data_IF_139057042476
#
_entry.id   IF_139057042476
#
_cell.length_a   1.000
_cell.length_b   1.000
_cell.length_c   1.000
_cell.angle_alpha   90.00
_cell.angle_beta   90.00
_cell.angle_gamma   90.00
#
_symmetry.space_group_name_H-M   'P 1'
#
loop_
_entity.id
_entity.type
_entity.pdbx_description
1 polymer ?
#
# COMPACT_ATOMS: atom_id res chain seq x y z
N UNK A 1 26.45 -16.18 -7.61
CA UNK A 1 25.88 -14.55 -8.67
C UNK A 1 24.63 -13.87 -7.98
N UNK A 2 25.27 -12.80 -7.60
CA UNK A 2 24.63 -11.97 -7.41
C UNK A 2 23.28 -11.49 -8.13
N UNK A 3 21.90 -11.60 -8.16
CA UNK A 3 20.84 -11.51 -8.86
C UNK A 3 20.92 -9.76 -8.65
N UNK A 4 20.90 -9.37 -9.93
CA UNK A 4 21.03 -8.18 -10.38
C UNK A 4 20.24 -7.18 -9.44
N UNK A 5 20.32 -6.36 -8.98
CA UNK A 5 19.17 -4.96 -8.34
C UNK A 5 18.27 -4.52 -9.24
N UNK A 6 17.35 -4.87 -8.21
CA UNK A 6 16.06 -4.30 -9.61
C UNK A 6 16.33 -2.53 -9.60
N UNK A 7 16.02 -3.05 -11.07
CA UNK A 7 16.29 -1.17 -11.89
C UNK A 7 15.14 -0.52 -11.74
N UNK A 8 14.33 0.31 -11.18
CA UNK A 8 12.93 0.77 -10.91
C UNK A 8 13.51 2.62 -10.99
N UNK A 9 12.64 3.13 -11.58
CA UNK A 9 12.27 4.47 -12.08
C UNK A 9 10.82 4.90 -11.67
N UNK A 10 10.47 5.81 -10.84
CA UNK A 10 9.14 6.67 -10.69
C UNK A 10 8.65 7.53 -11.71
N UNK A 11 7.82 7.25 -12.12
CA UNK A 11 7.20 8.46 -13.04
C UNK A 11 7.75 9.61 -12.92
N UNK A 12 7.74 10.53 -13.98
CA UNK A 12 8.43 11.45 -14.59
C UNK A 12 9.64 11.92 -13.80
N UNK A 13 10.12 10.94 -13.19
CA UNK A 13 11.40 10.94 -12.49
C UNK A 13 11.22 11.06 -10.98
N UNK A 14 10.01 11.64 -10.57
CA UNK A 14 9.96 12.48 -9.24
C UNK A 14 11.03 11.16 -8.11
N UNK A 15 11.75 11.93 -7.11
CA UNK A 15 12.80 11.34 -6.16
C UNK A 15 11.50 11.41 -4.65
N UNK A 16 10.54 11.27 -4.56
CA UNK A 16 9.59 11.64 -3.48
C UNK A 16 8.69 10.86 -3.96
N UNK A 17 8.43 9.41 -3.62
CA UNK A 17 7.07 8.55 -3.53
C UNK A 17 6.12 8.48 -2.80
N UNK A 18 4.91 8.62 -2.23
CA UNK A 18 3.93 8.22 -0.92
C UNK A 18 3.26 6.90 -1.66
N UNK A 19 4.32 6.06 -0.74
CA UNK A 19 3.97 4.30 -0.61
C UNK A 19 3.06 4.10 0.13
N UNK A 20 1.71 3.56 -0.13
CA UNK A 20 0.70 3.28 0.75
C UNK A 20 0.94 1.74 0.75
N UNK A 21 0.72 1.55 2.25
CA UNK A 21 1.63 -0.08 2.57
C UNK A 21 0.67 -0.54 3.93
N UNK A 22 0.37 -1.63 3.80
CA UNK A 22 -0.25 -2.61 4.46
C UNK A 22 -0.08 -3.30 5.44
N UNK A 23 1.48 -3.46 5.54
CA UNK A 23 1.86 -4.50 6.99
C UNK A 23 3.70 -3.96 6.77
N UNK A 24 4.82 -4.53 7.65
CA UNK A 24 5.98 -4.30 7.43
C UNK A 24 6.46 -5.70 6.35
N UNK A 25 6.00 -6.68 6.49
CA UNK A 25 6.69 -7.53 5.72
C UNK A 25 6.34 -7.13 4.21
N UNK A 26 5.14 -6.84 3.82
CA UNK A 26 4.81 -6.65 2.52
C UNK A 26 5.63 -5.21 1.87
N UNK A 27 6.33 -4.40 2.47
CA UNK A 27 6.78 -2.75 1.99
C UNK A 27 8.14 -3.42 2.11
N UNK A 28 8.91 -4.14 3.34
CA UNK A 28 10.02 -3.95 3.60
C UNK A 28 11.03 -4.08 2.24
N UNK A 29 11.10 -4.96 1.22
CA UNK A 29 12.32 -5.07 0.23
C UNK A 29 11.62 -3.87 -1.13
N UNK A 30 9.94 -3.94 -1.28
CA UNK A 30 9.84 -2.45 -1.56
C UNK A 30 10.78 -1.17 -1.06
N UNK A 31 10.81 -1.05 0.10
CA UNK A 31 11.53 0.33 0.53
C UNK A 31 12.60 0.46 0.38
N UNK A 32 13.39 -0.94 0.52
CA UNK A 32 15.12 -1.40 0.09
C UNK A 32 15.23 -1.18 -1.14
N UNK A 33 14.39 -1.84 -1.94
CA UNK A 33 14.39 -1.21 -3.87
C UNK A 33 14.11 0.34 -4.37
N UNK A 34 13.28 0.87 -3.45
CA UNK A 34 13.36 2.33 -3.90
C UNK A 34 14.29 3.12 -3.00
N UNK A 35 15.06 3.48 -2.13
CA UNK A 35 15.85 3.67 -2.04
C UNK A 35 16.83 3.21 -2.62
N UNK A 36 17.29 1.96 -2.40
CA UNK A 36 18.53 1.71 -3.60
C UNK A 36 18.61 2.41 -5.38
N UNK A 37 17.24 2.94 -5.19
CA UNK A 37 17.50 3.62 -6.67
C UNK A 37 17.10 4.96 -6.79
N UNK A 38 17.45 5.69 -5.50
CA UNK A 38 17.12 6.88 -5.15
C UNK A 38 15.97 7.63 -5.21
N UNK A 39 15.34 6.79 -4.64
CA UNK A 39 13.82 7.15 -4.47
C UNK A 39 13.58 6.85 -3.31
N UNK A 40 13.02 7.80 -2.77
CA UNK A 40 12.59 8.34 -0.87
C UNK A 40 10.61 8.35 -0.76
N UNK A 41 10.49 6.65 -0.27
CA UNK A 41 9.42 6.60 -0.18
C UNK A 41 8.72 7.08 1.34
N UNK A 42 7.82 8.12 1.53
CA UNK A 42 6.42 8.41 2.26
C UNK A 42 6.17 7.59 2.60
N UNK A 43 5.93 6.67 3.86
CA UNK A 43 5.23 5.64 4.10
C UNK A 43 3.34 6.16 4.66
N UNK A 44 2.60 5.70 3.90
CA UNK A 44 1.47 6.29 4.09
C UNK A 44 0.53 4.61 4.76
N UNK A 45 0.29 4.59 6.27
CA UNK A 45 0.00 3.46 6.67
C UNK A 45 -1.61 3.97 6.57
N UNK A 46 -2.44 3.15 5.86
CA UNK A 46 -3.87 3.77 5.35
C UNK A 46 -4.70 2.04 5.65
N UNK A 47 -5.45 2.00 6.82
CA UNK A 47 -5.75 0.29 6.29
C UNK A 47 -7.01 -0.11 7.11
N UNK A 48 -8.17 1.17 6.89
CA UNK A 48 -9.35 0.66 8.09
C UNK A 48 -10.31 -0.90 7.81
N UNK A 49 -9.34 -1.54 6.82
CA UNK A 49 -10.00 -2.85 6.86
C UNK A 49 -9.50 -3.91 7.79
N UNK A 50 -8.48 -3.54 8.51
CA UNK A 50 -7.82 -4.73 9.32
C UNK A 50 -8.72 -4.62 10.43
N UNK A 51 -8.75 -6.01 10.92
CA UNK A 51 -10.16 -6.08 12.00
C UNK A 51 -9.29 -7.34 12.68
N UNK A 52 -9.13 -7.89 13.63
CA UNK A 52 -9.88 -6.65 14.97
C UNK A 52 -8.58 -5.46 15.26
N UNK A 53 -9.00 -4.49 15.96
CA UNK A 53 -8.01 -3.02 16.25
C UNK A 53 -6.79 -3.87 16.86
N UNK A 54 -6.67 -4.84 17.07
CA UNK A 54 -5.22 -4.96 18.19
C UNK A 54 -4.44 -5.56 16.85
N UNK A 55 -5.18 -6.10 15.94
CA UNK A 55 -4.10 -6.80 14.50
C UNK A 55 -3.91 -5.41 13.61
N UNK A 56 -4.30 -4.41 13.52
CA UNK A 56 -4.15 -2.95 13.07
C UNK A 56 -3.32 -2.40 14.00
N UNK A 57 -3.31 -2.52 15.41
CA UNK A 57 -2.26 -1.75 15.77
C UNK A 57 -0.59 -2.44 15.70
N UNK A 58 -0.98 -3.80 15.64
CA UNK A 58 0.12 -4.74 15.72
C UNK A 58 0.95 -4.16 14.09
N UNK A 59 0.74 -4.47 13.35
CA UNK A 59 1.08 -3.97 11.83
C UNK A 59 1.20 -2.43 11.96
N UNK A 60 0.08 -1.50 12.38
CA UNK A 60 1.02 0.05 12.29
C UNK A 60 2.47 -0.36 13.00
N UNK A 61 2.63 -0.23 14.05
CA UNK A 61 3.53 -0.17 15.25
C UNK A 61 4.58 -1.37 14.63
N UNK A 62 4.48 -2.23 13.33
CA UNK A 62 5.69 -2.93 12.97
C UNK A 62 5.87 -1.93 11.90
N UNK A 63 5.19 -1.62 11.07
CA UNK A 63 5.78 -0.79 9.74
C UNK A 63 6.14 0.90 10.70
N UNK A 64 5.90 1.20 11.66
CA UNK A 64 6.73 2.28 12.33
C UNK A 64 8.07 2.24 12.72
N UNK A 65 7.81 0.88 13.47
CA UNK A 65 9.21 0.57 13.91
C UNK A 65 10.15 0.31 13.12
N UNK A 66 9.88 -0.07 11.50
CA UNK A 66 10.72 -0.66 10.20
C UNK A 66 11.08 0.70 9.45
N UNK A 67 10.25 1.71 9.42
CA UNK A 67 9.97 3.09 8.67
C UNK A 67 11.08 4.11 9.04
N UNK A 68 11.14 4.19 11.11
CA UNK A 68 11.91 4.48 12.18
C UNK A 68 13.59 4.46 11.89
N UNK A 69 13.94 2.84 11.31
CA UNK A 69 14.86 2.36 11.89
C UNK A 69 15.64 2.54 10.20
N UNK A 70 15.03 3.27 9.24
CA UNK A 70 15.53 3.44 7.65
C UNK A 70 15.41 5.03 7.55
N UNK A 71 15.32 5.70 8.82
CA UNK A 71 15.02 7.53 8.69
C UNK A 71 13.78 7.72 8.02
N UNK A 72 12.66 7.22 7.49
CA UNK A 72 11.85 7.41 6.90
C UNK A 72 10.98 7.59 7.48
N UNK A 73 9.82 8.99 7.07
CA UNK A 73 9.00 9.42 7.36
C UNK A 73 7.30 8.39 7.45
N UNK A 74 7.12 8.30 8.38
CA UNK A 74 5.37 7.49 8.29
C UNK A 74 4.29 8.33 8.45
N UNK A 75 3.28 7.69 8.05
CA UNK A 75 2.34 8.63 8.77
C UNK A 75 1.07 7.57 8.78
N UNK A 76 0.32 7.96 9.94
CA UNK A 76 -0.16 6.93 9.89
C UNK A 76 -1.87 7.06 10.08
N UNK A 77 -2.45 7.32 9.04
CA UNK A 77 -4.18 7.32 9.02
C UNK A 77 -5.34 7.14 9.55
N UNK A 78 -5.91 7.80 9.79
CA UNK A 78 -7.16 7.33 11.10
C UNK A 78 -7.62 6.02 10.63
N UNK A 79 -7.25 4.89 11.40
CA UNK A 79 -8.34 4.12 11.48
C UNK A 79 -9.67 4.39 11.91
N UNK A 80 -10.50 4.28 10.57
CA UNK A 80 -12.23 4.07 10.63
C UNK A 80 -12.71 2.86 9.78
N UNK A 81 -12.52 1.97 10.47
CA UNK A 81 -13.53 1.08 10.61
C UNK A 81 -15.10 1.09 9.97
N UNK A 82 -15.81 1.39 11.00
CA UNK A 82 -17.07 1.83 10.26
C UNK A 82 -17.39 2.63 9.06
N UNK A 83 -16.37 3.61 8.51
CA UNK A 83 -16.79 3.54 7.49
C UNK A 83 -16.46 2.98 5.88
N UNK A 84 -15.13 2.20 6.67
CA UNK A 84 -15.06 0.91 5.66
C UNK A 84 -16.07 -0.05 5.40
N UNK A 85 -16.85 -0.24 6.77
CA UNK A 85 -17.90 -1.45 6.67
C UNK A 85 -18.93 -0.62 5.97
N UNK A 86 -19.32 0.57 6.21
CA UNK A 86 -20.16 1.55 5.34
C UNK A 86 -20.19 1.27 3.66
N UNK A 87 -18.80 1.80 3.49
CA UNK A 87 -18.38 1.41 2.12
C UNK A 87 -18.58 0.28 1.40
N UNK A 88 -18.38 -1.16 1.79
CA UNK A 88 -18.71 -2.60 1.66
C UNK A 88 -20.03 -3.17 1.85
N UNK A 89 -20.87 -2.20 2.00
CA UNK A 89 -22.58 -2.99 2.78
C UNK A 89 -22.72 -3.69 1.33
N UNK A 90 -23.36 -4.69 1.88
CA UNK A 90 -23.76 -5.57 1.08
C UNK A 90 -23.02 -6.46 -0.08
N UNK A 91 -21.53 -6.47 0.21
CA UNK A 91 -20.48 -7.10 0.22
C UNK A 91 -19.56 -8.11 0.74
N UNK A 92 -20.44 -8.73 1.84
CA UNK A 92 -19.96 -9.02 3.05
C UNK A 92 -19.46 -10.59 2.76
N UNK A 93 -20.52 -11.27 1.96
CA UNK A 93 -20.08 -12.32 1.48
C UNK A 93 -19.43 -12.52 0.02
N UNK A 94 -19.15 -11.41 -0.52
CA UNK A 94 -18.16 -11.31 -1.93
C UNK A 94 -16.82 -12.16 -1.57
N UNK A 95 -16.86 -13.21 -2.53
CA UNK A 95 -14.88 -13.68 -2.44
C UNK A 95 -14.07 -12.93 -2.90
N UNK A 96 -12.82 -13.22 -2.10
CA UNK A 96 -11.42 -12.47 -1.88
C UNK A 96 -11.05 -12.08 -3.35
N UNK A 97 -10.87 -11.01 -3.67
CA UNK A 97 -10.93 -10.69 -5.28
C UNK A 97 -11.72 -10.29 -6.01
N UNK A 98 -13.11 -10.10 -5.33
CA UNK A 98 -14.32 -9.82 -5.74
C UNK A 98 -14.50 -8.44 -5.52
N UNK A 99 -15.87 -7.51 -5.88
CA UNK A 99 -16.05 -6.35 -5.85
C UNK A 99 -15.92 -5.80 -4.37
N UNK A 100 -16.11 -6.78 -3.15
CA UNK A 100 -15.38 -6.34 -2.21
C UNK A 100 -13.86 -5.58 -2.18
N UNK A 101 -13.38 -6.13 -2.74
CA UNK A 101 -11.51 -6.22 -2.75
C UNK A 101 -11.32 -4.94 -3.15
N UNK A 102 -11.73 -4.64 -4.64
CA UNK A 102 -12.15 -3.39 -5.52
C UNK A 102 -12.40 -2.58 -4.66
N UNK A 103 -13.47 -2.37 -4.08
CA UNK A 103 -14.40 -1.27 -3.46
C UNK A 103 -13.25 -0.89 -2.12
N UNK A 104 -12.40 -1.98 -1.25
CA UNK A 104 -11.55 -2.07 -0.56
C UNK A 104 -10.10 -1.11 -0.86
N UNK A 105 -9.76 -1.24 -1.91
CA UNK A 105 -8.66 -1.15 -2.36
C UNK A 105 -8.81 0.81 -3.36
N UNK A 106 -10.04 1.01 -3.70
CA UNK A 106 -10.45 1.99 -3.96
C UNK A 106 -10.79 3.46 -2.79
N UNK A 107 -11.25 2.88 -1.70
CA UNK A 107 -11.40 3.26 -0.39
C UNK A 107 -10.01 4.03 0.04
N UNK A 108 -9.14 2.86 0.15
CA UNK A 108 -7.54 3.02 0.44
C UNK A 108 -6.69 3.88 -0.61
N UNK A 109 -6.99 3.78 -1.58
CA UNK A 109 -6.16 4.34 -2.85
C UNK A 109 -6.47 5.87 -2.74
N UNK A 110 -7.78 5.96 -3.05
CA UNK A 110 -8.22 7.42 -2.56
C UNK A 110 -7.64 8.22 -1.92
N UNK A 111 -8.12 7.81 -0.29
CA UNK A 111 -7.20 8.22 0.96
C UNK A 111 -6.04 8.64 0.39
N UNK A 112 -5.03 7.96 -0.13
CA UNK A 112 -3.51 7.61 -0.27
C UNK A 112 -3.48 9.27 -1.21
N UNK A 113 -4.52 9.07 -2.40
CA UNK A 113 -4.31 10.17 -3.27
C UNK A 113 -4.57 11.25 -2.81
N UNK A 114 -5.68 11.74 -1.85
CA UNK A 114 -6.32 12.88 -1.32
C UNK A 114 -4.81 13.40 -0.51
N UNK A 115 -4.25 12.36 0.34
CA UNK A 115 -3.24 12.51 0.75
C UNK A 115 -2.04 13.28 0.27
N UNK A 116 -1.71 12.65 -0.83
CA UNK A 116 -0.28 13.09 -1.56
C UNK A 116 -1.07 14.29 -2.56
N UNK A 117 -1.98 14.92 -2.53
CA UNK A 117 -2.62 15.65 -3.64
C UNK A 117 -2.41 17.10 -2.12
N UNK A 118 -2.80 16.85 -0.62
CA UNK A 118 -2.37 17.83 0.20
C UNK A 118 -0.94 17.96 0.40
N UNK A 119 -0.02 17.20 0.66
CA UNK A 119 1.02 17.02 0.37
C UNK A 119 2.01 18.06 -0.71
N UNK A 120 1.76 17.63 -1.93
CA UNK A 120 2.10 18.13 -2.85
C UNK A 120 3.09 16.97 -3.20
N UNK A 121 2.79 15.63 -2.77
CA UNK A 121 3.04 14.89 -3.62
C UNK A 121 2.71 14.53 -5.05
N UNK A 122 3.70 13.98 -6.10
CA UNK A 122 3.09 13.91 -7.40
C UNK A 122 2.68 12.22 -7.63
N UNK A 123 3.31 11.75 -6.89
CA UNK A 123 3.58 9.80 -7.16
C UNK A 123 2.56 9.36 -6.60
N UNK A 124 2.01 8.11 -6.61
CA UNK A 124 1.71 7.32 -5.68
C UNK A 124 1.89 5.92 -6.06
N UNK A 125 2.06 5.00 -5.39
CA UNK A 125 2.07 3.28 -5.66
C UNK A 125 1.71 2.72 -4.06
N UNK A 126 1.24 1.82 -4.65
CA UNK A 126 1.02 0.41 -3.14
C UNK A 126 1.61 -0.61 -3.02
N UNK A 127 2.06 -1.38 -1.43
CA UNK A 127 2.79 -2.34 -1.88
C UNK A 127 1.46 -3.61 -1.64
N UNK A 128 0.22 -3.58 -2.11
CA UNK A 128 -0.79 -4.06 -2.27
C UNK A 128 -0.21 -5.40 -3.39
N UNK A 129 0.07 -4.32 -4.29
CA UNK A 129 0.72 -5.04 -5.89
C UNK A 129 1.78 -5.79 -5.46
N UNK A 130 2.52 -6.06 -3.94
CA UNK A 130 3.59 -7.51 -4.23
C UNK A 130 2.91 -8.45 -3.40
N UNK A 131 1.69 -8.36 -3.37
CA UNK A 131 0.98 -9.35 -2.73
C UNK A 131 0.49 -10.66 -4.27
N UNK A 132 0.77 -12.18 -4.15
CA UNK A 132 0.00 -12.83 -4.89
C UNK A 132 -1.39 -13.21 -5.17
N UNK A 133 -1.90 -13.03 -3.88
CA UNK A 133 -3.44 -13.39 -3.30
C UNK A 133 -4.21 -12.23 -3.91
N UNK A 134 -4.21 -10.74 -4.34
CA UNK A 134 -4.67 -9.99 -4.98
C UNK A 134 -4.49 -9.88 -6.42
N UNK A 135 -5.69 -9.13 -6.83
CA UNK A 135 -5.67 -9.02 -8.43
C UNK A 135 -4.95 -7.64 -8.55
N UNK A 136 -4.23 -7.91 -9.37
CA UNK A 136 -2.69 -6.70 -9.75
C UNK A 136 -3.68 -5.80 -10.78
N UNK A 137 -4.88 -6.57 -11.46
CA UNK A 137 -5.74 -5.88 -12.40
C UNK A 137 -6.77 -4.77 -11.51
N UNK A 138 -7.16 -4.90 -10.37
CA UNK A 138 -8.18 -4.37 -9.42
C UNK A 138 -7.15 -3.12 -8.97
N UNK A 139 -5.58 -3.72 -8.33
CA UNK A 139 -5.12 -2.66 -7.62
C UNK A 139 -4.84 -1.70 -8.61
N UNK A 140 -4.58 -1.93 -9.96
CA UNK A 140 -4.21 -0.80 -11.38
C UNK A 140 -5.28 0.21 -11.47
N UNK A 141 -6.47 -0.75 -11.55
CA UNK A 141 -7.87 -0.13 -11.90
C UNK A 141 -8.45 0.68 -10.82
N UNK A 142 -8.02 0.86 -9.23
CA UNK A 142 -8.31 1.64 -8.23
C UNK A 142 -7.57 2.55 -8.21
N UNK A 143 -6.01 2.26 -8.35
CA UNK A 143 -4.99 3.43 -8.65
C UNK A 143 -5.35 4.30 -9.69
N UNK A 144 -5.64 4.36 -10.34
CA UNK A 144 -6.07 5.00 -11.94
C UNK A 144 -7.35 5.59 -11.57
N UNK A 145 -8.39 5.11 -10.85
CA UNK A 145 -9.36 5.51 -10.55
C UNK A 145 -9.10 6.38 -9.54
N UNK A 146 -8.42 6.24 -8.58
CA UNK A 146 -8.16 7.04 -7.45
C UNK A 146 -7.69 8.63 -7.62
N UNK A 147 -6.64 8.42 -9.03
CA UNK A 147 -5.66 9.34 -9.26
C UNK A 147 -6.64 10.79 -9.70
N UNK A 148 -7.78 10.26 -10.76
CA UNK A 148 -8.54 10.76 -11.30
C UNK A 148 -9.41 11.52 -10.66
N UNK A 149 -9.88 10.82 -10.00
CA UNK A 149 -10.79 11.41 -8.91
C UNK A 149 -10.58 12.35 -8.61
N UNK A 150 -9.41 12.44 -7.75
CA UNK A 150 -8.54 13.89 -6.97
C UNK A 150 -7.98 15.39 -8.26
N UNK A 151 -7.65 14.49 -9.44
CA UNK A 151 -7.33 15.47 -10.40
C UNK A 151 -8.38 16.32 -11.00
N UNK A 152 -9.85 15.26 -11.44
CA UNK A 152 -10.74 16.06 -11.70
C UNK A 152 -11.39 17.09 -10.58
N UNK A 153 -11.15 17.21 -8.97
CA UNK A 153 -11.25 17.69 -8.40
C UNK A 153 -10.67 19.23 -8.04
N UNK A 154 -9.86 19.24 -8.65
CA UNK A 154 -8.58 20.43 -8.75
C UNK A 154 -8.84 21.15 -10.03
N UNK A 155 -9.01 22.50 -9.54
CA UNK A 155 -9.55 23.78 -10.15
C UNK A 155 -7.90 24.27 -10.49
N UNK A 156 -6.48 23.98 -9.43
CA UNK A 156 -5.12 24.43 -9.50
C UNK A 156 -4.66 23.65 -11.08
N UNK A 157 -3.64 24.67 -11.47
CA UNK A 157 -3.17 24.39 -12.70
C UNK A 157 -2.52 22.79 -12.91
N UNK A 158 -2.54 22.26 -14.31
CA UNK A 158 -1.83 21.13 -14.54
C UNK A 158 -0.84 20.65 -13.46
N UNK A 159 0.27 21.36 -13.59
CA UNK A 159 1.13 20.93 -12.28
C UNK A 159 1.32 20.29 -10.92
N UNK A 160 -0.27 20.47 -10.64
CA UNK A 160 -0.56 19.83 -9.24
C UNK A 160 -1.17 18.26 -9.51
N UNK A 161 -0.78 17.23 -10.48
CA UNK A 161 -1.63 16.29 -10.55
C UNK A 161 -0.95 14.92 -9.69
N UNK A 162 -2.03 14.45 -9.58
CA UNK A 162 -0.84 12.78 -8.83
C UNK A 162 -1.15 12.10 -9.55
N UNK A 163 -0.04 11.06 -9.83
CA UNK A 163 -0.18 9.83 -11.04
C UNK A 163 -0.10 8.79 -10.35
N UNK A 164 -0.89 7.75 -10.69
CA UNK A 164 -0.47 6.39 -10.35
C UNK A 164 0.80 5.97 -10.96
N UNK A 165 1.48 5.22 -10.05
CA UNK A 165 2.80 4.61 -10.56
C UNK A 165 2.26 2.47 -10.40
N UNK A 166 1.99 2.30 -11.22
CA UNK A 166 1.42 0.98 -11.49
C UNK A 166 2.78 -0.49 -11.64
N UNK A 167 3.28 -0.05 -10.63
CA UNK A 167 4.89 -0.98 -10.71
C UNK A 167 4.05 -1.92 -9.80
N UNK A 168 4.59 -3.15 -10.90
CA UNK A 168 4.76 -5.01 -10.40
C UNK A 168 5.44 -4.90 -9.39
N UNK A 169 5.31 -5.08 -8.16
CA UNK A 169 6.29 -5.25 -6.98
C UNK A 169 6.79 -6.94 -6.96
N UNK A 170 6.11 -7.84 -7.74
CA UNK A 170 5.60 -9.39 -7.50
C UNK A 170 7.38 -10.12 -8.53
N UNK A 171 8.06 -8.84 -9.14
CA UNK A 171 9.10 -9.11 -9.87
C UNK A 171 10.67 -8.81 -9.02
N UNK A 172 11.96 -9.22 -9.81
CA UNK A 172 13.39 -8.58 -9.32
C UNK A 172 13.66 -9.26 -8.29
N UNK A 173 13.19 -10.64 -7.63
CA UNK A 173 13.94 -11.17 -6.55
C UNK A 173 13.17 -10.44 -5.48
N UNK A 174 12.41 -9.60 -5.12
CA UNK A 174 11.26 -8.81 -4.15
C UNK A 174 11.03 -9.92 -2.87
N UNK A 175 10.11 -10.85 -3.72
CA UNK A 175 10.20 -12.18 -3.12
C UNK A 175 10.89 -12.64 -2.12
N UNK A 176 12.55 -13.15 -2.23
CA UNK A 176 13.22 -13.79 -1.54
C UNK A 176 13.97 -12.57 -0.50
N UNK A 177 13.92 -11.58 -1.15
CA UNK A 177 14.25 -10.33 -0.22
C UNK A 177 13.33 -10.31 0.55
N UNK A 178 12.12 -10.04 1.01
CA UNK A 178 10.95 -10.14 1.87
C UNK A 178 11.00 -11.05 2.69
N UNK A 179 12.11 -12.67 2.28
CA UNK A 179 11.48 -13.46 3.52
C UNK A 179 12.78 -13.40 4.36
N UNK A 180 13.55 -12.93 3.67
CA UNK A 180 14.96 -12.51 4.24
C UNK A 180 14.86 -11.50 5.22
N UNK A 181 14.14 -10.46 4.84
CA UNK A 181 13.72 -9.03 5.89
C UNK A 181 13.16 -9.37 6.74
N UNK A 182 12.15 -10.19 6.60
CA UNK A 182 11.41 -10.77 7.48
C UNK A 182 12.23 -11.75 8.72
N UNK A 183 13.30 -11.97 8.89
CA UNK A 183 14.02 -12.67 9.46
C UNK A 183 14.75 -11.98 10.36
N UNK A 184 15.47 -11.47 9.54
CA UNK A 184 16.27 -10.13 10.01
C UNK A 184 16.09 -9.18 10.64
N UNK A 185 14.51 -8.50 10.89
CA UNK A 185 14.07 -7.96 11.52
C UNK A 185 13.30 -8.44 12.60
N UNK A 186 12.76 -9.97 12.32
CA UNK A 186 11.55 -10.51 13.36
C UNK A 186 10.05 -10.32 12.99
N UNK A 187 9.89 -9.47 11.85
CA UNK A 187 8.54 -9.31 11.66
C UNK A 187 7.42 -10.32 12.00
N UNK A 188 6.23 -9.57 12.52
CA UNK A 188 5.12 -10.03 13.14
C UNK A 188 4.53 -10.45 11.43
N UNK A 189 4.13 -12.49 11.20
CA UNK A 189 4.07 -12.33 9.68
C UNK A 189 2.27 -12.90 9.90
N UNK A 190 1.21 -12.09 9.35
CA UNK A 190 -0.17 -12.13 9.67
C UNK A 190 -0.62 -13.37 8.79
N UNK A 191 -1.40 -13.40 9.04
CA UNK A 191 -1.95 -15.37 8.83
C UNK A 191 -3.26 -14.84 7.65
N UNK A 192 -3.54 -13.71 7.22
CA UNK A 192 -4.77 -13.38 7.00
C UNK A 192 -4.67 -11.92 6.04
N UNK A 193 -5.23 -11.74 5.07
CA UNK A 193 -5.54 -10.23 4.76
C UNK A 193 -5.77 -9.05 5.54
N UNK A 194 -6.49 -8.93 6.43
CA UNK A 194 -6.50 -8.27 7.42
C UNK A 194 -8.23 -8.11 7.52
N UNK A 195 -8.86 -7.85 6.33
CA UNK A 195 -10.76 -7.60 6.66
C UNK A 195 -11.54 -9.06 7.15
N UNK A 196 -11.98 -8.63 7.73
CA UNK A 196 -12.69 -9.77 8.92
C UNK A 196 -13.63 -11.09 7.93
N UNK A 197 -13.96 -10.32 6.64
CA UNK A 197 -14.34 -11.77 5.55
C UNK A 197 -13.83 -12.45 4.85
N UNK A 198 -12.08 -12.43 5.84
CA UNK A 198 -10.97 -12.58 4.65
C UNK A 198 -10.30 -13.85 6.05
N UNK A 199 -10.60 -13.84 6.86
CA UNK A 199 -10.59 -14.91 8.18
C UNK A 199 -10.67 -16.02 7.70
N UNK A 200 -9.90 -17.20 8.06
CA UNK A 200 -10.45 -18.27 7.71
C UNK A 200 -10.88 -18.51 8.98
N UNK A 201 -12.67 -19.16 8.87
CA UNK A 201 -13.38 -19.40 9.73
C UNK A 201 -12.82 -20.83 9.79
N UNK A 202 -12.07 -20.77 11.11
CA UNK A 202 -11.49 -22.69 11.57
C UNK A 202 -12.80 -23.45 11.41
N UNK A 203 -13.20 -24.48 10.57
CA UNK A 203 -13.98 -25.44 10.74
C UNK A 203 -13.58 -27.07 11.45
#
# INVERSE_FOLDING_TARGET
MAKGRLEIQAPMGEKTVLLHTCCAPCSSAIIEAMMSNGITPVIYYCNPNIYPLEEYEIRKNECTRYARSLGLEIIDADYDHEAWLEAIRGMENEPERGGRCLKCFKLRLLRTAEYAMQRGIKVITTTLASSRWKSLDQINEAGLWACSQINGRSSAAPLASVVWWDQNWRKGGLQERRLQIIKEYDFYNQLYCGCEFSMRKDG
#
